data_IF_668540466802
#
_entry.id   IF_668540466802
#
_cell.length_a   1.000
_cell.length_b   1.000
_cell.length_c   1.000
_cell.angle_alpha   90.00
_cell.angle_beta   90.00
_cell.angle_gamma   90.00
#
_symmetry.space_group_name_H-M   'P 1'
#
loop_
_entity.id
_entity.type
_entity.pdbx_description
1 polymer ?
#
# COMPACT_ATOMS: atom_id res chain seq x y z
N UNK A 1 26.57 -15.88 -19.34
CA UNK A 1 25.92 -14.86 -19.70
C UNK A 1 24.88 -15.26 -20.85
N UNK A 2 23.60 -15.36 -20.24
CA UNK A 2 22.23 -14.68 -21.29
C UNK A 2 21.50 -15.49 -20.47
N UNK A 3 20.62 -15.13 -19.38
CA UNK A 3 19.36 -15.25 -18.97
C UNK A 3 18.26 -14.36 -19.42
N UNK A 4 17.84 -14.88 -20.50
CA UNK A 4 16.51 -14.66 -20.93
C UNK A 4 15.95 -14.78 -20.10
N UNK A 5 15.55 -13.18 -19.19
CA UNK A 5 13.86 -13.00 -18.96
C UNK A 5 13.17 -13.02 -19.61
N UNK A 6 12.34 -14.65 -19.94
CA UNK A 6 11.08 -14.49 -20.18
C UNK A 6 10.10 -14.03 -19.32
N UNK A 7 9.82 -12.47 -20.01
CA UNK A 7 8.47 -12.34 -19.46
C UNK A 7 7.51 -12.93 -19.81
N UNK A 8 6.82 -13.79 -19.21
CA UNK A 8 5.52 -14.38 -19.31
C UNK A 8 4.40 -13.00 -19.52
N UNK A 9 4.49 -12.20 -20.41
CA UNK A 9 3.70 -11.59 -21.13
C UNK A 9 2.42 -12.68 -21.41
N UNK A 10 1.69 -12.52 -20.51
CA UNK A 10 -0.04 -13.13 -20.98
C UNK A 10 0.10 -11.72 -21.30
N UNK A 11 -0.84 -11.99 -22.57
CA UNK A 11 -1.45 -10.35 -23.41
C UNK A 11 -2.49 -9.52 -22.69
N UNK A 12 -1.83 -9.32 -21.42
CA UNK A 12 -2.54 -7.68 -20.77
C UNK A 12 -2.91 -6.86 -21.82
N UNK A 13 -4.05 -7.08 -22.89
CA UNK A 13 -4.43 -6.07 -23.41
C UNK A 13 -5.29 -5.28 -22.29
N UNK A 14 -4.37 -3.79 -21.80
CA UNK A 14 -5.10 -2.89 -21.12
C UNK A 14 -5.73 -2.57 -22.32
N UNK A 15 -7.03 -2.57 -22.32
CA UNK A 15 -7.76 -1.47 -22.83
C UNK A 15 -7.58 -0.37 -22.61
N UNK A 16 -7.64 0.53 -23.20
CA UNK A 16 -7.65 2.54 -22.98
C UNK A 16 -8.53 2.35 -21.62
N UNK A 17 -9.59 2.26 -22.27
CA UNK A 17 -10.47 2.47 -20.91
C UNK A 17 -10.33 1.89 -19.31
N UNK A 18 -9.72 0.48 -19.52
CA UNK A 18 -9.63 -0.20 -18.06
C UNK A 18 -8.24 0.83 -17.63
N UNK A 19 -7.60 1.54 -18.41
CA UNK A 19 -6.22 2.00 -17.87
C UNK A 19 -7.15 3.34 -17.60
N UNK A 20 -7.70 4.23 -18.24
CA UNK A 20 -8.27 5.60 -17.54
C UNK A 20 -9.32 5.49 -16.50
N UNK A 21 -9.66 4.24 -16.30
CA UNK A 21 -10.38 3.75 -14.66
C UNK A 21 -9.56 3.94 -13.60
N UNK A 22 -7.82 3.61 -14.24
CA UNK A 22 -7.04 4.33 -12.74
C UNK A 22 -6.37 5.31 -12.59
N UNK A 23 -7.18 6.39 -13.40
CA UNK A 23 -6.10 7.73 -13.50
C UNK A 23 -6.37 8.73 -12.17
N UNK A 24 -7.43 8.19 -11.69
CA UNK A 24 -7.93 8.85 -10.35
C UNK A 24 -7.16 8.46 -9.02
N UNK A 25 -6.59 7.06 -9.16
CA UNK A 25 -6.05 6.10 -8.02
C UNK A 25 -4.53 6.36 -8.41
N UNK A 26 -4.08 6.43 -9.68
CA UNK A 26 -2.51 6.94 -10.04
C UNK A 26 -2.38 8.13 -9.26
N UNK A 27 -3.24 9.40 -9.69
CA UNK A 27 -2.97 11.01 -9.03
C UNK A 27 -3.19 10.42 -7.77
N UNK A 28 -4.18 9.72 -6.90
CA UNK A 28 -4.15 9.33 -5.07
C UNK A 28 -2.99 8.91 -5.19
N UNK A 29 -2.17 8.12 -5.50
CA UNK A 29 -1.00 7.70 -5.58
C UNK A 29 0.48 8.41 -5.46
N UNK A 30 0.36 9.43 -6.57
CA UNK A 30 1.20 10.03 -6.89
C UNK A 30 0.83 11.52 -6.07
N UNK A 31 -0.08 11.67 -5.87
CA UNK A 31 0.31 12.76 -4.62
C UNK A 31 0.32 12.61 -3.32
N UNK A 32 0.45 11.15 -2.64
CA UNK A 32 0.84 10.68 -1.74
C UNK A 32 2.52 10.55 -1.74
N UNK A 33 2.86 10.36 -2.98
CA UNK A 33 4.25 10.06 -2.46
C UNK A 33 4.87 11.64 -2.81
N UNK A 34 4.39 12.59 -4.07
CA UNK A 34 5.26 14.12 -4.61
C UNK A 34 4.67 14.81 -3.76
N UNK A 35 3.37 14.96 -3.45
CA UNK A 35 2.45 16.57 -2.84
C UNK A 35 1.54 16.09 -2.05
N UNK A 36 1.74 15.57 -0.90
CA UNK A 36 1.40 15.06 -0.08
C UNK A 36 0.02 16.00 0.93
N UNK A 37 -1.24 15.03 0.59
CA UNK A 37 -2.45 16.09 1.24
C UNK A 37 -3.16 15.38 1.91
N UNK A 38 -3.96 15.61 2.90
CA UNK A 38 -4.88 14.84 3.48
C UNK A 38 -6.19 13.96 2.37
N UNK A 39 -6.09 13.42 2.85
CA UNK A 39 -7.40 12.02 1.59
C UNK A 39 -8.04 11.24 2.83
N UNK A 40 -7.45 10.82 3.59
CA UNK A 40 -7.77 9.20 4.12
C UNK A 40 -9.59 9.60 4.13
N UNK A 41 -9.77 10.74 4.91
CA UNK A 41 -10.99 10.73 5.50
C UNK A 41 -11.90 11.57 4.06
N UNK A 42 -11.28 11.52 3.07
CA UNK A 42 -12.35 11.86 1.58
C UNK A 42 -12.71 10.56 1.10
N UNK A 43 -11.56 9.20 1.17
CA UNK A 43 -11.55 8.05 0.36
C UNK A 43 -13.34 7.32 0.95
N UNK A 44 -13.61 7.29 0.21
CA UNK A 44 -15.08 6.23 -0.15
C UNK A 44 -14.57 4.42 0.09
N UNK A 45 -15.00 3.68 0.48
CA UNK A 45 -15.38 1.98 0.72
C UNK A 45 -14.76 1.96 -0.87
N UNK A 46 -15.61 2.32 -1.77
CA UNK A 46 -15.21 1.98 -3.51
C UNK A 46 -13.68 2.38 -3.91
N UNK A 47 -13.08 3.86 -3.39
CA UNK A 47 -12.03 4.25 -3.75
C UNK A 47 -10.84 3.75 -3.27
N UNK A 48 -11.27 3.44 -1.88
CA UNK A 48 -10.19 2.12 -0.91
C UNK A 48 -9.94 1.02 -1.98
N UNK A 49 -10.88 0.30 -2.31
CA UNK A 49 -10.53 -0.81 -2.68
C UNK A 49 -10.11 -0.79 -4.61
N UNK A 50 -10.54 0.41 -4.75
CA UNK A 50 -9.88 0.49 -6.30
C UNK A 50 -8.09 0.66 -6.48
N UNK A 51 -8.27 1.85 -5.05
CA UNK A 51 -6.74 2.00 -4.72
C UNK A 51 -5.78 1.02 -4.61
N UNK A 52 -6.40 -0.20 -3.59
CA UNK A 52 -5.60 -1.15 -3.15
C UNK A 52 -5.18 -2.14 -4.33
N UNK A 53 -6.30 -2.07 -5.90
CA UNK A 53 -6.32 -3.22 -6.79
C UNK A 53 -5.09 -2.20 -7.85
N UNK A 54 -4.90 -1.14 -7.67
CA UNK A 54 -4.34 -0.56 -8.04
C UNK A 54 -2.06 -0.52 -7.72
N UNK A 55 -2.22 -1.04 -6.50
CA UNK A 55 -1.22 -0.64 -5.90
C UNK A 55 -0.84 -2.26 -6.17
N UNK A 56 -1.20 -3.38 -6.23
CA UNK A 56 -1.57 -4.88 -6.36
C UNK A 56 -0.63 -4.71 -7.78
N UNK A 57 -1.53 -3.95 -8.67
CA UNK A 57 -1.09 -4.21 -10.04
C UNK A 57 0.26 -3.96 -10.14
N UNK A 58 0.64 -3.11 -9.22
CA UNK A 58 1.99 -1.83 -9.50
C UNK A 58 3.10 -2.37 -9.08
N UNK A 59 2.98 -3.28 -7.21
CA UNK A 59 3.81 -4.13 -6.66
C UNK A 59 3.85 -5.34 -6.76
N UNK A 60 2.94 -6.41 -7.35
CA UNK A 60 2.29 -7.49 -7.79
C UNK A 60 1.42 -7.54 -6.21
N UNK A 61 0.48 -9.14 -5.76
CA UNK A 61 -0.32 -9.26 -5.01
C UNK A 61 0.58 -10.23 -4.09
N UNK A 62 2.27 -9.84 -4.00
CA UNK A 62 2.61 -10.38 -2.84
C UNK A 62 2.09 -9.73 -1.04
N UNK A 63 2.15 -8.70 -1.40
CA UNK A 63 1.36 -7.88 0.24
C UNK A 63 -0.16 -8.54 0.37
N UNK A 64 -0.92 -8.11 -0.90
CA UNK A 64 -2.58 -8.45 -0.96
C UNK A 64 -2.51 -10.04 -0.32
N UNK A 65 -1.58 -11.13 -1.00
CA UNK A 65 -1.77 -12.54 -0.23
C UNK A 65 -1.17 -12.79 1.10
N UNK A 66 -0.14 -11.77 1.29
CA UNK A 66 -0.33 -11.64 3.39
C UNK A 66 -1.09 -11.13 4.08
N UNK A 67 -1.61 -9.86 3.46
CA UNK A 67 -2.93 -9.42 3.82
C UNK A 67 -4.12 -10.41 3.99
N UNK A 68 -4.45 -11.19 3.15
CA UNK A 68 -5.90 -12.43 3.10
C UNK A 68 -5.71 -12.84 4.26
N UNK A 69 -4.80 -13.13 5.35
CA UNK A 69 -4.66 -14.18 6.58
C UNK A 69 -5.30 -12.86 7.54
N UNK A 70 -5.71 -11.61 7.26
CA UNK A 70 -5.91 -10.46 7.96
C UNK A 70 -7.34 -9.74 7.91
N UNK A 71 -8.01 -10.67 7.71
CA UNK A 71 -9.35 -9.57 7.09
C UNK A 71 -9.98 -9.07 8.17
N UNK A 72 -9.62 -8.63 9.30
CA UNK A 72 -9.69 -7.37 10.31
C UNK A 72 -9.47 -6.13 10.76
N UNK A 73 -8.32 -5.95 9.40
CA UNK A 73 -7.61 -4.43 9.59
C UNK A 73 -8.70 -3.67 8.89
N UNK A 74 -8.67 -2.73 9.45
CA UNK A 74 -9.36 -1.27 8.75
C UNK A 74 -8.34 -0.96 7.11
N UNK A 75 -9.60 -0.41 6.20
CA UNK A 75 -9.19 0.42 4.74
C UNK A 75 -7.65 0.96 5.67
N UNK A 76 -7.75 1.96 6.39
CA UNK A 76 -7.05 3.05 6.75
C UNK A 76 -5.73 2.08 7.44
N UNK A 77 -5.69 0.85 7.96
CA UNK A 77 -5.01 -0.39 8.31
C UNK A 77 -3.95 -0.73 7.37
N UNK A 78 -4.85 -1.23 6.31
CA UNK A 78 -4.05 -1.70 5.11
C UNK A 78 -3.32 -0.76 4.77
N UNK A 79 -3.74 0.23 4.12
CA UNK A 79 -3.32 1.29 3.58
C UNK A 79 -1.51 1.67 3.99
N UNK A 80 -1.80 1.51 5.02
CA UNK A 80 -0.90 1.99 6.20
C UNK A 80 0.44 0.75 5.69
N UNK A 81 0.07 -0.51 5.64
CA UNK A 81 0.35 -1.39 5.24
C UNK A 81 1.24 -1.84 4.03
N UNK A 82 0.43 -1.14 2.90
CA UNK A 82 0.90 -0.60 1.55
C UNK A 82 2.16 0.42 1.85
N UNK A 83 1.74 1.25 2.37
CA UNK A 83 2.34 2.45 1.98
C UNK A 83 4.26 2.21 2.92
N UNK A 84 4.17 1.28 4.00
CA UNK A 84 5.09 0.81 4.44
C UNK A 84 5.95 0.28 3.66
N UNK A 85 5.26 -1.04 2.69
CA UNK A 85 5.58 -1.68 1.56
C UNK A 85 6.40 -1.35 0.90
N UNK A 86 5.53 0.05 0.28
CA UNK A 86 6.16 0.70 -1.17
C UNK A 86 7.53 1.63 -0.72
N UNK A 87 7.33 1.75 0.17
CA UNK A 87 8.41 2.89 1.32
C UNK A 87 7.86 4.32 0.92
N UNK A 88 6.76 5.06 1.45
CA UNK A 88 6.05 6.59 1.43
C UNK A 88 6.89 6.75 2.78
N UNK A 89 7.73 7.72 2.47
CA UNK A 89 8.40 8.63 3.79
C UNK A 89 6.94 9.10 5.05
N UNK A 90 7.72 8.43 6.12
CA UNK A 90 6.63 8.82 7.29
C UNK A 90 5.74 9.75 7.46
N UNK A 91 6.53 11.25 6.85
CA UNK A 91 5.97 12.47 7.06
C UNK A 91 5.03 12.39 6.05
N UNK A 92 5.21 11.36 4.61
CA UNK A 92 3.86 11.94 3.85
C UNK A 92 2.85 11.02 4.40
N UNK A 93 3.28 9.93 4.95
CA UNK A 93 2.09 9.16 5.34
C UNK A 93 1.07 9.83 6.83
N UNK A 94 1.67 10.61 7.38
CA UNK A 94 1.28 11.23 7.99
C UNK A 94 0.32 12.30 7.97
N UNK A 95 0.77 13.16 6.76
CA UNK A 95 -0.31 14.03 6.12
C UNK A 95 -1.18 13.02 5.41
N UNK A 96 -1.01 12.42 4.66
CA UNK A 96 -2.32 11.63 3.97
C UNK A 96 -3.36 10.91 5.32
N UNK A 97 -2.93 10.75 6.09
CA UNK A 97 -3.82 10.45 7.40
C UNK A 97 -4.58 11.59 7.97
N UNK A 98 -4.38 12.69 7.67
CA UNK A 98 -4.42 13.84 8.43
C UNK A 98 -4.07 14.11 10.06
N UNK A 99 -3.08 13.40 10.32
CA UNK A 99 -2.66 13.17 11.68
C UNK A 99 -1.05 13.83 12.18
N UNK A 100 -0.45 13.40 13.17
CA UNK A 100 0.74 14.12 13.64
C UNK A 100 2.14 12.87 13.56
N UNK A 101 3.02 13.16 13.33
CA UNK A 101 3.82 12.28 13.26
C UNK A 101 3.92 11.35 14.07
N UNK A 102 3.95 12.04 15.74
CA UNK A 102 3.87 11.07 16.59
C UNK A 102 2.42 9.93 17.14
N UNK A 103 1.39 10.73 16.62
CA UNK A 103 0.51 9.51 16.38
C UNK A 103 0.36 8.59 15.16
N UNK A 104 1.02 8.86 14.50
CA UNK A 104 1.38 7.92 13.59
C UNK A 104 2.59 6.45 14.04
N UNK A 105 3.11 6.82 14.60
CA UNK A 105 4.32 6.05 15.13
C UNK A 105 3.32 5.19 16.16
N UNK A 106 2.33 5.84 17.04
CA UNK A 106 1.64 4.86 17.93
C UNK A 106 0.25 4.19 16.71
N UNK A 107 -0.02 4.57 15.92
CA UNK A 107 -0.71 3.79 15.35
C UNK A 107 0.03 3.05 14.77
N UNK A 108 0.98 2.93 14.11
CA UNK A 108 2.53 1.77 13.30
C UNK A 108 2.26 1.14 14.58
N UNK A 109 2.92 1.20 15.96
CA UNK A 109 2.59 0.40 17.09
C UNK A 109 1.72 -0.54 17.26
N UNK A 110 0.42 -0.05 17.27
CA UNK A 110 -0.99 -0.84 17.18
C UNK A 110 -1.13 -1.70 16.22
N UNK A 111 -0.93 -1.05 15.16
CA UNK A 111 -0.71 -2.21 13.95
C UNK A 111 0.67 -3.47 13.83
N UNK A 112 1.34 -3.14 14.66
CA UNK A 112 2.42 -4.46 14.89
C UNK A 112 1.73 -5.53 15.63
N UNK A 113 1.14 -4.76 16.91
CA UNK A 113 1.06 -5.86 17.97
C UNK A 113 -0.67 -6.77 17.09
N UNK A 114 -1.36 -5.70 16.45
CA UNK A 114 -2.43 -6.71 15.90
C UNK A 114 -1.73 -7.58 14.60
N UNK A 115 -0.76 -7.76 13.89
CA UNK A 115 -0.25 -8.70 13.20
C UNK A 115 0.75 -9.49 13.83
N UNK A 116 0.97 -9.67 15.36
CA UNK A 116 1.74 -10.58 15.95
C UNK A 116 3.57 -10.09 15.75
N UNK A 117 3.90 -9.12 15.12
CA UNK A 117 5.29 -8.20 15.04
C UNK A 117 6.02 -8.04 15.39
N UNK A 118 7.33 -8.40 16.23
CA UNK A 118 8.03 -8.00 17.08
C UNK A 118 8.47 -6.77 17.43
N UNK A 119 8.49 -6.03 18.02
CA UNK A 119 8.96 -4.71 18.51
C UNK A 119 10.01 -4.01 18.13
N UNK A 120 10.82 -5.01 18.13
CA UNK A 120 12.57 -5.03 17.92
C UNK A 120 12.94 -4.63 16.21
N UNK A 121 11.73 -4.70 15.23
CA UNK A 121 12.24 -4.69 14.19
C UNK A 121 10.99 -3.56 13.45
N UNK A 122 11.05 -2.35 12.30
CA UNK A 122 10.35 -1.92 12.13
C UNK A 122 8.94 -2.41 11.44
N UNK A 123 7.88 -1.70 11.29
CA UNK A 123 6.81 -2.32 10.82
C UNK A 123 7.01 -2.40 9.28
N UNK A 124 7.72 -1.47 8.45
CA UNK A 124 8.36 -1.33 7.21
C UNK A 124 9.22 -2.71 7.29
N UNK A 125 10.02 -2.90 7.54
CA UNK A 125 11.37 -3.91 7.46
C UNK A 125 10.22 -5.16 8.09
N UNK A 126 9.62 -5.69 8.53
CA UNK A 126 8.59 -6.65 8.84
C UNK A 126 7.86 -7.15 7.94
N UNK A 127 7.00 -5.69 7.30
CA UNK A 127 6.22 -6.03 6.25
C UNK A 127 7.21 -6.94 4.71
N UNK A 128 8.09 -6.24 4.68
CA UNK A 128 9.36 -6.66 3.37
C UNK A 128 9.26 -7.65 3.91
N UNK A 129 10.09 -8.18 4.56
CA UNK A 129 10.61 -9.72 4.64
C UNK A 129 9.40 -10.57 5.07
N UNK A 130 7.61 -9.91 5.24
CA UNK A 130 6.61 -11.26 5.28
C UNK A 130 6.30 -11.17 4.00
N UNK A 131 5.94 -10.15 3.16
CA UNK A 131 5.24 -10.16 2.27
C UNK A 131 6.12 -11.10 0.34
N UNK A 132 7.14 -10.61 0.69
CA UNK A 132 8.35 -11.85 0.34
C UNK A 132 8.81 -12.68 0.78
N UNK A 133 7.93 -13.60 1.43
CA UNK A 133 8.07 -14.84 1.92
C UNK A 133 7.13 -15.71 0.83
#
# INVERSE_FOLDING_TARGET
MNTNLIYISENCNLDDERFFGYHKYVNILMCIILSPKTLCHKLVAEEWGQLFILMDILYGDALKNWLADYNYLSEEEIALCYFCYIGIKHRNQAIFFGISSQSLSKRKQRLKDKLAISHTISLEKAIRILAMK
#
